data_IF_381949278664
#
_entry.id   IF_381949278664
#
_cell.length_a   1.000
_cell.length_b   1.000
_cell.length_c   1.000
_cell.angle_alpha   90.00
_cell.angle_beta   90.00
_cell.angle_gamma   90.00
#
_symmetry.space_group_name_H-M   'P 1'
#
loop_
_entity.id
_entity.type
_entity.pdbx_description
1 polymer ?
#
# COMPACT_ATOMS: atom_id res chain seq x y z
N UNK A 1 25.04 -6.75 17.37
CA UNK A 1 24.68 -8.23 16.41
C UNK A 1 23.70 -7.87 16.43
N UNK A 2 22.73 -7.19 15.40
CA UNK A 2 21.52 -7.94 15.12
C UNK A 2 20.69 -9.00 14.30
N UNK A 3 20.91 -10.09 14.91
CA UNK A 3 20.44 -11.26 14.34
C UNK A 3 19.27 -11.18 13.66
N UNK A 4 19.33 -11.54 12.33
CA UNK A 4 18.27 -11.21 11.76
C UNK A 4 17.74 -12.61 11.31
N UNK A 5 16.24 -12.03 11.95
CA UNK A 5 15.16 -12.86 11.82
C UNK A 5 14.60 -13.73 10.74
N UNK A 6 14.77 -14.50 10.53
CA UNK A 6 14.68 -15.73 9.03
C UNK A 6 13.47 -16.12 9.22
N UNK A 7 12.79 -15.14 8.47
CA UNK A 7 11.33 -14.94 8.07
C UNK A 7 11.17 -16.44 7.65
N UNK A 8 10.08 -17.29 7.44
CA UNK A 8 10.19 -18.64 6.97
C UNK A 8 9.45 -18.32 5.55
N UNK A 9 8.60 -17.23 5.52
CA UNK A 9 7.88 -17.22 3.93
C UNK A 9 9.18 -16.29 3.52
N UNK A 10 9.99 -15.50 3.67
CA UNK A 10 11.09 -15.04 2.90
C UNK A 10 12.16 -16.15 2.64
N UNK A 11 12.89 -16.74 3.76
CA UNK A 11 13.63 -17.80 3.75
C UNK A 11 13.58 -19.11 2.14
N UNK A 12 11.82 -19.20 2.39
CA UNK A 12 11.21 -20.01 1.18
C UNK A 12 11.29 -19.72 -0.16
N UNK A 13 11.83 -18.22 -0.61
CA UNK A 13 11.89 -17.89 -1.78
C UNK A 13 12.65 -18.64 -2.65
N UNK A 14 12.31 -19.14 -3.78
CA UNK A 14 12.86 -19.50 -4.55
C UNK A 14 13.33 -18.26 -5.90
N UNK A 15 14.34 -17.59 -5.77
CA UNK A 15 14.54 -16.25 -6.38
C UNK A 15 15.60 -16.73 -7.60
N UNK A 16 15.12 -17.31 -9.07
CA UNK A 16 15.92 -17.79 -9.83
C UNK A 16 16.24 -17.02 -10.94
N UNK A 17 15.74 -15.25 -10.61
CA UNK A 17 16.45 -14.09 -11.31
C UNK A 17 16.36 -13.26 -10.40
N UNK A 18 16.73 -12.35 -9.84
CA UNK A 18 16.75 -11.10 -9.47
C UNK A 18 16.60 -9.68 -10.44
N UNK A 19 15.21 -9.03 -9.78
CA UNK A 19 15.03 -8.10 -10.47
C UNK A 19 14.84 -6.40 -9.24
N UNK A 20 14.24 -5.19 -9.79
CA UNK A 20 14.67 -4.10 -8.93
C UNK A 20 13.70 -4.49 -8.12
N UNK A 21 12.54 -5.45 -8.18
CA UNK A 21 11.66 -5.37 -7.05
C UNK A 21 12.29 -6.37 -5.83
N UNK A 22 12.96 -7.15 -6.08
CA UNK A 22 13.41 -7.78 -5.24
C UNK A 22 14.85 -6.85 -4.21
N UNK A 23 15.34 -6.60 -5.06
CA UNK A 23 16.04 -5.19 -4.40
C UNK A 23 15.27 -3.85 -3.49
N UNK A 24 14.67 -3.47 -4.43
CA UNK A 24 13.44 -2.80 -3.21
C UNK A 24 12.89 -3.35 -1.97
N UNK A 25 12.41 -4.42 -1.93
CA UNK A 25 11.89 -5.31 -1.07
C UNK A 25 12.87 -5.61 -0.28
N UNK A 26 14.30 -6.30 -0.46
CA UNK A 26 15.34 -6.37 0.76
C UNK A 26 15.39 -4.99 1.33
N UNK A 27 15.91 -4.07 1.36
CA UNK A 27 15.66 -2.64 1.64
C UNK A 27 14.91 -2.36 2.53
N UNK A 28 13.30 -2.60 2.10
CA UNK A 28 12.12 -2.18 2.60
C UNK A 28 12.20 -3.16 3.62
N UNK A 29 12.59 -4.48 4.01
CA UNK A 29 12.68 -5.14 5.35
C UNK A 29 13.73 -5.03 6.31
N UNK A 30 14.74 -4.70 5.39
CA UNK A 30 15.40 -3.90 6.43
C UNK A 30 15.15 -2.67 7.63
N UNK A 31 14.43 -1.60 7.19
CA UNK A 31 14.17 -0.69 7.45
C UNK A 31 13.42 -1.43 8.87
N UNK A 32 12.30 -2.10 9.45
CA UNK A 32 12.43 -2.94 10.52
C UNK A 32 12.36 -4.61 10.67
N UNK A 33 13.80 -4.91 10.96
CA UNK A 33 14.13 -6.18 11.10
C UNK A 33 13.06 -7.11 12.14
N UNK A 34 12.68 -6.55 12.79
CA UNK A 34 11.64 -7.59 13.76
C UNK A 34 10.39 -7.64 13.48
N UNK A 35 10.21 -7.21 12.09
CA UNK A 35 9.03 -7.45 11.74
C UNK A 35 9.32 -6.83 10.35
N UNK A 36 9.99 -8.24 9.42
CA UNK A 36 10.27 -8.63 8.07
C UNK A 36 9.36 -8.25 6.81
N UNK A 37 7.89 -8.47 7.44
CA UNK A 37 6.48 -8.64 6.33
C UNK A 37 6.16 -7.07 6.64
N UNK A 38 6.66 -6.02 7.34
CA UNK A 38 5.66 -4.99 7.74
C UNK A 38 6.00 -4.41 6.08
N UNK A 39 7.15 -4.16 5.29
CA UNK A 39 6.99 -3.35 4.06
C UNK A 39 7.65 -4.40 3.11
N UNK A 40 7.77 -4.07 1.88
CA UNK A 40 8.00 -4.87 0.55
C UNK A 40 6.91 -6.05 0.58
N UNK A 41 7.39 -6.53 -0.94
CA UNK A 41 6.35 -7.27 -1.31
C UNK A 41 7.03 -8.79 -2.09
N UNK A 42 6.40 -10.03 -1.70
CA UNK A 42 6.60 -10.61 -2.26
C UNK A 42 6.45 -10.87 -4.02
N UNK A 43 7.10 -11.80 -5.02
CA UNK A 43 6.97 -11.78 -6.25
C UNK A 43 6.35 -13.30 -6.57
N UNK A 44 5.30 -13.36 -7.07
CA UNK A 44 4.31 -14.77 -6.46
C UNK A 44 4.85 -16.03 -7.29
N UNK A 45 5.64 -15.73 -8.13
CA UNK A 45 6.75 -16.64 -8.51
C UNK A 45 7.76 -17.13 -7.80
N UNK A 46 7.93 -16.71 -7.16
CA UNK A 46 9.27 -17.30 -6.18
C UNK A 46 8.68 -17.33 -5.08
N UNK A 47 7.26 -17.78 -4.83
CA UNK A 47 6.63 -18.36 -3.55
C UNK A 47 5.59 -19.55 -3.43
N UNK A 48 5.64 -20.49 -3.00
CA UNK A 48 4.66 -21.65 -2.74
C UNK A 48 3.38 -21.08 -2.59
N UNK A 49 2.05 -21.37 -3.48
CA UNK A 49 1.13 -20.56 -3.71
C UNK A 49 -0.38 -21.25 -2.71
N UNK A 50 0.60 -21.91 -2.01
CA UNK A 50 -0.76 -23.06 -0.95
C UNK A 50 -1.65 -21.84 -0.24
N UNK A 51 -1.16 -20.93 0.56
CA UNK A 51 -1.70 -20.00 1.34
C UNK A 51 -2.13 -18.47 0.52
N UNK A 52 -1.35 -18.47 0.14
CA UNK A 52 -2.15 -17.45 -1.14
C UNK A 52 -2.91 -17.45 -2.42
N UNK A 53 -4.19 -16.23 -2.04
CA UNK A 53 -5.29 -16.04 -3.06
C UNK A 53 -5.22 -14.45 -4.02
N UNK A 54 -5.84 -14.83 -5.17
CA UNK A 54 -5.76 -13.87 -6.06
C UNK A 54 -6.85 -12.66 -5.45
N UNK A 55 -6.86 -11.38 -5.31
CA UNK A 55 -7.39 -10.45 -4.85
C UNK A 55 -8.79 -9.93 -6.20
N UNK A 56 -8.45 -10.32 -7.63
CA UNK A 56 -9.32 -10.45 -8.50
C UNK A 56 -9.93 -11.80 -8.85
N UNK A 57 -10.55 -12.34 -7.41
CA UNK A 57 -11.55 -13.39 -7.67
C UNK A 57 -12.47 -13.24 -7.12
N UNK A 58 -13.47 -14.28 -7.39
CA UNK A 58 -14.79 -14.04 -6.59
C UNK A 58 -14.95 -14.69 -5.85
N UNK A 59 -13.50 -15.43 -5.01
CA UNK A 59 -13.05 -16.34 -3.85
C UNK A 59 -13.01 -15.38 -2.85
N UNK A 60 -12.31 -13.93 -3.37
CA UNK A 60 -12.22 -12.82 -2.38
C UNK A 60 -13.36 -12.43 -1.35
N UNK A 61 -13.99 -12.18 -1.84
CA UNK A 61 -15.40 -12.00 -1.15
C UNK A 61 -15.91 -13.09 0.06
N UNK A 62 -15.74 -14.60 -0.47
CA UNK A 62 -16.18 -15.56 0.35
C UNK A 62 -15.11 -15.63 1.61
N UNK A 63 -13.68 -15.10 1.51
CA UNK A 63 -12.48 -15.43 2.35
C UNK A 63 -12.97 -14.07 3.10
N UNK A 64 -13.04 -12.87 2.42
CA UNK A 64 -13.14 -11.77 3.44
C UNK A 64 -14.58 -11.95 4.58
N UNK A 65 -15.59 -12.50 3.81
CA UNK A 65 -16.88 -12.76 4.96
C UNK A 65 -16.35 -14.01 5.75
N UNK A 66 -15.43 -14.80 5.44
CA UNK A 66 -15.17 -15.63 6.63
C UNK A 66 -13.94 -14.83 7.77
N UNK A 67 -13.18 -14.14 7.49
CA UNK A 67 -12.13 -13.28 8.12
C UNK A 67 -13.09 -12.16 8.81
N UNK A 68 -14.11 -11.92 8.47
CA UNK A 68 -14.87 -10.89 9.58
C UNK A 68 -15.29 -11.54 10.48
N UNK A 69 -16.67 -12.54 10.07
CA UNK A 69 -17.23 -13.37 10.82
C UNK A 69 -16.40 -13.83 11.45
N UNK A 70 -15.42 -14.80 11.12
CA UNK A 70 -14.48 -14.70 12.92
C UNK A 70 -14.01 -13.79 13.58
N UNK A 71 -13.77 -12.61 13.17
CA UNK A 71 -12.94 -11.60 14.06
C UNK A 71 -14.44 -11.28 14.74
N UNK A 72 -15.35 -10.73 14.20
CA UNK A 72 -17.09 -10.30 14.82
C UNK A 72 -17.34 -11.12 15.93
N UNK A 73 -17.22 -12.87 15.74
CA UNK A 73 -17.69 -13.14 17.21
C UNK A 73 -16.89 -13.08 18.46
N UNK A 74 -15.64 -12.36 17.94
CA UNK A 74 -14.50 -12.14 19.11
C UNK A 74 -14.71 -10.47 19.93
N UNK A 75 -14.77 -9.56 18.85
CA UNK A 75 -14.43 -8.08 18.81
C UNK A 75 -15.39 -7.20 18.41
N UNK A 76 -16.75 -8.15 17.80
CA UNK A 76 -17.61 -7.36 17.72
C UNK A 76 -17.75 -7.00 15.90
N UNK A 77 -19.15 -6.53 15.15
CA UNK A 77 -18.98 -5.78 14.01
C UNK A 77 -18.39 -5.13 13.60
N UNK A 78 -18.79 -4.12 13.82
CA UNK A 78 -17.88 -2.84 13.89
C UNK A 78 -16.68 -2.65 13.98
N UNK A 79 -15.66 -3.63 15.14
CA UNK A 79 -14.37 -3.24 15.24
C UNK A 79 -14.00 -4.49 14.29
N UNK A 80 -14.43 -5.47 13.79
CA UNK A 80 -14.19 -6.45 13.04
C UNK A 80 -13.91 -5.90 11.46
N UNK A 81 -14.74 -5.12 10.98
CA UNK A 81 -15.19 -4.59 10.15
C UNK A 81 -13.77 -3.08 9.91
N UNK A 82 -13.29 -2.51 11.04
CA UNK A 82 -12.50 -1.90 10.80
C UNK A 82 -11.13 -2.21 10.65
N UNK A 83 -10.79 -3.58 11.35
CA UNK A 83 -9.94 -4.14 11.69
C UNK A 83 -9.40 -4.70 10.01
N UNK A 84 -10.60 -5.33 9.33
CA UNK A 84 -9.92 -5.67 8.14
C UNK A 84 -9.81 -4.66 7.20
N UNK A 85 -10.58 -3.66 7.59
CA UNK A 85 -10.28 -2.37 6.53
C UNK A 85 -8.91 -1.79 5.99
N UNK A 86 -8.44 -2.27 8.00
CA UNK A 86 -7.53 -1.31 8.30
C UNK A 86 -5.77 -2.18 7.60
N UNK A 87 -6.34 -3.75 7.51
CA UNK A 87 -5.53 -4.96 7.21
C UNK A 87 -5.34 -4.81 5.02
N UNK A 88 -6.18 -4.44 5.02
CA UNK A 88 -6.37 -4.48 3.55
C UNK A 88 -5.90 -2.61 2.73
N UNK A 89 -5.88 -2.04 3.66
CA UNK A 89 -5.37 -0.85 3.33
C UNK A 89 -3.67 -0.91 3.78
N UNK A 90 -3.70 -1.27 4.60
CA UNK A 90 -1.77 -1.98 4.94
C UNK A 90 -1.19 -2.94 3.87
N UNK A 91 -1.47 -3.78 3.53
CA UNK A 91 -1.26 -4.85 2.55
C UNK A 91 -1.25 -3.77 1.03
N UNK A 92 -1.86 -2.72 0.27
CA UNK A 92 -2.22 -2.63 -0.71
C UNK A 92 -1.02 -1.00 -0.85
N UNK A 93 -1.60 -0.24 0.17
CA UNK A 93 -0.91 0.96 0.48
C UNK A 93 -0.01 1.47 1.35
N UNK A 94 -0.19 0.81 2.28
CA UNK A 94 0.40 1.28 3.75
C UNK A 94 1.89 0.67 3.25
N UNK A 95 2.23 -0.53 2.98
CA UNK A 95 3.09 -1.50 1.92
C UNK A 95 4.02 -0.77 1.22
N UNK A 96 3.17 -0.60 0.43
CA UNK A 96 4.03 0.11 -0.73
C UNK A 96 4.68 1.76 -0.60
N UNK A 97 4.16 2.32 -0.03
CA UNK A 97 4.23 3.85 0.62
C UNK A 97 5.83 4.06 1.14
N UNK A 98 6.62 3.43 1.96
CA UNK A 98 7.70 3.15 2.06
C UNK A 98 8.92 2.95 0.48
N UNK A 99 8.66 2.66 -0.04
CA UNK A 99 9.32 2.70 -1.51
C UNK A 99 8.90 3.82 -2.05
N UNK A 100 7.86 4.14 -2.40
CA UNK A 100 7.25 5.61 -2.87
C UNK A 100 8.06 6.91 -2.37
N UNK A 101 7.81 6.65 -1.46
CA UNK A 101 8.25 7.87 0.18
C UNK A 101 9.96 8.10 0.46
N UNK A 102 10.26 6.72 0.30
CA UNK A 102 11.81 6.84 0.46
C UNK A 102 12.68 6.19 -1.50
N UNK A 103 12.31 5.74 -1.90
CA UNK A 103 12.84 5.56 -3.43
C UNK A 103 12.26 6.03 -4.34
N UNK A 104 11.27 6.75 -4.77
CA UNK A 104 10.47 7.03 -5.60
C UNK A 104 9.86 6.14 -6.69
N UNK A 105 10.16 5.08 -6.13
CA UNK A 105 9.17 3.79 -7.10
C UNK A 105 8.07 3.43 -5.96
N UNK A 106 7.67 2.54 -7.29
CA UNK A 106 6.12 1.87 -7.12
C UNK A 106 5.83 0.92 -7.90
N UNK A 107 5.16 -0.66 -7.36
CA UNK A 107 5.00 -1.54 -8.00
C UNK A 107 3.66 -1.17 -8.40
N UNK A 108 3.09 -2.74 -8.83
CA UNK A 108 1.37 -2.00 -9.04
C UNK A 108 0.44 -2.72 -8.30
N UNK A 109 -0.45 -1.81 -7.53
CA UNK A 109 -1.24 -2.22 -6.70
C UNK A 109 -2.49 -2.71 -7.18
N UNK A 110 -3.15 -2.57 -8.64
CA UNK A 110 -3.94 -3.74 -9.01
C UNK A 110 -4.52 -4.79 -8.31
N UNK A 111 -5.67 -4.74 -8.55
CA UNK A 111 -6.40 -6.32 -7.69
C UNK A 111 -5.91 -7.45 -8.96
N UNK A 112 -5.95 -7.06 -9.83
CA UNK A 112 -5.25 -8.30 -10.87
C UNK A 112 -3.98 -8.32 -10.86
N UNK A 113 -2.99 -7.64 -9.70
CA UNK A 113 -1.69 -8.08 -9.83
C UNK A 113 -1.35 -8.43 -8.45
N UNK A 114 -2.37 -8.08 -7.64
CA UNK A 114 -2.23 -8.91 -6.15
C UNK A 114 -2.76 -9.67 -5.67
N UNK A 115 -1.45 -10.66 -4.89
CA UNK A 115 -2.12 -11.69 -4.25
C UNK A 115 -2.05 -11.19 -2.76
N UNK A 116 -3.01 -11.84 -1.39
CA UNK A 116 -2.65 -11.83 -0.30
C UNK A 116 -2.27 -13.30 0.52
N UNK A 117 -1.20 -13.48 1.18
CA UNK A 117 -1.05 -14.41 1.73
C UNK A 117 -1.75 -14.22 3.68
N UNK A 118 -2.00 -15.82 4.08
CA UNK A 118 -2.96 -15.77 5.36
C UNK A 118 -2.01 -16.53 5.83
N UNK A 119 -1.73 -15.97 7.09
CA UNK A 119 -1.06 -16.91 8.18
C UNK A 119 -2.11 -17.99 8.70
N UNK A 120 -1.32 -18.70 9.83
CA UNK A 120 -1.64 -19.90 10.65
C UNK A 120 -2.83 -19.51 11.19
N UNK A 121 -3.34 -18.36 12.05
CA UNK A 121 -4.10 -17.97 12.37
C UNK A 121 -5.11 -17.71 11.29
N UNK A 122 -4.89 -17.20 10.20
CA UNK A 122 -6.26 -17.24 9.55
C UNK A 122 -5.97 -15.14 9.15
N UNK A 123 -5.44 -14.57 9.32
CA UNK A 123 -5.37 -13.01 9.39
C UNK A 123 -3.92 -12.87 7.47
N UNK A 124 -4.84 -12.06 7.21
CA UNK A 124 -3.85 -11.21 6.54
C UNK A 124 -2.56 -10.65 7.01
N UNK A 125 -1.33 -11.03 6.36
CA UNK A 125 -0.08 -10.80 7.03
C UNK A 125 1.17 -10.10 5.50
N UNK A 126 0.60 -10.84 4.21
CA UNK A 126 1.51 -10.37 3.29
C UNK A 126 0.90 -10.29 2.19
N UNK A 127 1.84 -9.60 1.02
CA UNK A 127 1.26 -9.79 -0.55
C UNK A 127 2.52 -10.00 -1.66
N UNK A 128 1.77 -10.49 -2.65
CA UNK A 128 2.61 -10.51 -3.79
C UNK A 128 1.90 -9.77 -5.04
N UNK A 129 3.10 -9.36 -5.85
CA UNK A 129 3.18 -9.19 -7.25
C UNK A 129 3.07 -10.35 -8.09
N UNK A 130 2.21 -10.43 -9.06
CA UNK A 130 2.28 -11.25 -10.77
C UNK A 130 2.95 -10.58 -11.71
N UNK A 131 3.08 -9.73 -11.75
CA UNK A 131 4.03 -8.80 -12.84
C UNK A 131 4.94 -8.13 -11.26
N UNK A 132 6.03 -8.11 -11.53
CA UNK A 132 7.27 -7.25 -10.79
C UNK A 132 7.85 -5.82 -11.16
N UNK A 133 6.55 -5.37 -12.22
CA UNK A 133 7.10 -4.37 -12.41
C UNK A 133 7.00 -2.69 -11.92
N UNK A 134 8.58 -2.36 -11.66
CA UNK A 134 7.88 -1.43 -10.58
C UNK A 134 8.24 -0.08 -11.60
N UNK A 135 7.16 0.98 -11.08
CA UNK A 135 7.30 2.45 -12.01
C UNK A 135 8.07 3.10 -11.10
N UNK A 136 9.38 3.68 -11.73
CA UNK A 136 9.75 4.56 -11.29
C UNK A 136 10.33 5.83 -12.02
N UNK A 137 11.02 6.85 -11.12
CA UNK A 137 11.63 8.02 -11.61
C UNK A 137 12.37 8.03 -12.52
N UNK A 138 12.60 9.29 -13.48
CA UNK A 138 13.73 9.29 -14.67
C UNK A 138 15.08 9.41 -14.02
N UNK A 139 15.35 9.59 -12.87
CA UNK A 139 16.76 10.02 -12.01
C UNK A 139 17.42 8.13 -11.33
N UNK A 140 15.74 7.26 -11.34
CA UNK A 140 16.06 5.58 -10.95
C UNK A 140 17.40 5.46 -11.33
N UNK A 141 18.36 4.64 -10.51
CA UNK A 141 19.60 3.91 -11.16
C UNK A 141 19.12 2.66 -12.49
N UNK A 142 17.93 2.06 -11.98
CA UNK A 142 17.38 1.16 -12.91
C UNK A 142 17.29 1.95 -14.67
N UNK A 143 16.92 3.59 -14.36
CA UNK A 143 16.13 3.86 -15.60
C UNK A 143 17.44 4.34 -16.48
N UNK A 144 18.37 5.22 -15.88
CA UNK A 144 19.50 5.40 -16.54
C UNK A 144 20.14 3.92 -17.38
N UNK A 145 20.12 2.88 -16.57
CA UNK A 145 20.82 2.11 -17.43
C UNK A 145 20.02 1.58 -18.89
N UNK A 146 19.03 2.27 -19.39
CA UNK A 146 17.98 2.56 -20.74
C UNK A 146 19.27 3.71 -21.57
N UNK A 147 19.95 4.28 -21.45
CA UNK A 147 20.57 5.46 -22.03
C UNK A 147 22.27 5.23 -22.41
N UNK A 148 22.58 4.04 -21.77
CA UNK A 148 24.47 3.74 -21.73
C UNK A 148 24.83 3.19 -22.48
N UNK A 149 24.18 2.31 -23.59
CA UNK A 149 24.62 1.43 -24.54
C UNK A 149 24.68 1.93 -26.19
N UNK A 150 25.33 2.78 -26.44
CA UNK A 150 25.88 3.21 -27.71
C UNK A 150 26.95 2.10 -28.42
N UNK A 151 27.91 1.10 -26.87
CA UNK A 151 29.33 0.43 -27.09
C UNK A 151 29.38 -0.63 -26.04
N UNK A 152 28.41 -1.04 -25.52
CA UNK A 152 28.94 -2.02 -24.67
C UNK A 152 27.86 -2.71 -24.07
N UNK A 153 26.94 -3.96 -24.28
CA UNK A 153 26.30 -4.86 -24.02
C UNK A 153 25.95 -4.83 -22.26
N UNK A 154 25.34 -4.11 -22.01
CA UNK A 154 24.71 -4.27 -20.35
C UNK A 154 23.12 -4.77 -20.91
N UNK A 155 22.89 -5.85 -20.38
CA UNK A 155 21.36 -6.21 -20.43
C UNK A 155 20.04 -5.26 -20.20
N UNK A 156 19.04 -4.89 -20.45
CA UNK A 156 17.91 -3.92 -20.51
C UNK A 156 17.56 -4.88 -18.86
N UNK A 157 17.63 -3.88 -18.06
CA UNK A 157 17.41 -3.94 -16.82
C UNK A 157 15.87 -4.25 -16.92
N UNK A 158 15.19 -5.62 -16.91
CA UNK A 158 13.84 -5.81 -17.19
C UNK A 158 12.99 -5.85 -15.34
N UNK A 159 12.00 -5.24 -15.71
CA UNK A 159 10.93 -5.04 -14.75
C UNK A 159 10.89 -3.43 -14.16
N UNK A 160 11.28 -2.48 -15.26
CA UNK A 160 11.06 -1.13 -14.64
C UNK A 160 10.27 -0.71 -15.76
N UNK A 161 9.43 0.25 -15.58
CA UNK A 161 9.09 1.36 -16.61
C UNK A 161 9.57 2.76 -15.53
N UNK A 162 9.78 3.53 -16.49
CA UNK A 162 9.75 5.09 -16.10
C UNK A 162 8.50 5.95 -16.49
N UNK A 163 8.24 6.64 -15.27
CA UNK A 163 7.03 7.42 -15.41
C UNK A 163 7.86 9.49 -15.44
N UNK A 164 7.38 10.05 -16.02
CA UNK A 164 7.90 11.59 -16.69
C UNK A 164 8.54 12.14 -15.39
N UNK A 165 7.71 11.87 -13.94
CA UNK A 165 7.93 13.01 -12.76
C UNK A 165 7.13 12.31 -11.49
N UNK A 166 7.51 12.94 -10.56
CA UNK A 166 6.52 12.37 -9.38
C UNK A 166 5.38 13.04 -9.22
N UNK A 167 4.43 13.83 -9.71
CA UNK A 167 3.43 13.72 -9.89
C UNK A 167 2.79 12.83 -10.90
N UNK A 168 3.25 12.47 -11.94
CA UNK A 168 2.67 11.01 -12.51
C UNK A 168 2.63 10.00 -11.57
N UNK A 169 3.97 9.76 -10.73
CA UNK A 169 3.94 8.70 -10.18
C UNK A 169 2.91 9.18 -9.05
N UNK A 170 2.15 9.61 -8.32
CA UNK A 170 1.84 9.97 -7.28
C UNK A 170 0.30 10.00 -7.82
N UNK A 171 -0.24 10.46 -8.72
CA UNK A 171 -1.24 10.54 -9.63
C UNK A 171 -1.49 8.67 -9.98
N UNK A 172 -0.40 7.96 -10.52
CA UNK A 172 -0.76 6.66 -11.01
C UNK A 172 -0.87 5.62 -9.45
N UNK A 173 0.08 5.93 -8.60
CA UNK A 173 -0.40 5.01 -7.23
C UNK A 173 -1.64 5.50 -6.77
N UNK A 174 -1.84 6.83 -6.56
CA UNK A 174 -3.40 7.31 -5.79
C UNK A 174 -4.23 6.38 -7.41
N UNK A 175 -4.19 6.15 -8.07
CA UNK A 175 -5.49 5.53 -9.19
C UNK A 175 -5.07 4.23 -9.17
N UNK A 176 -4.39 3.38 -8.87
CA UNK A 176 -4.27 1.50 -8.65
C UNK A 176 -4.13 1.62 -7.42
N UNK A 177 -4.70 1.93 -6.59
CA UNK A 177 -4.88 2.16 -4.68
C UNK A 177 -6.18 2.64 -5.10
N UNK A 178 -6.87 2.96 -5.63
CA UNK A 178 -8.33 3.42 -5.83
C UNK A 178 -8.94 2.79 -6.33
N UNK A 179 -8.76 2.19 -7.50
CA UNK A 179 -9.15 0.79 -8.00
C UNK A 179 -9.38 -0.28 -7.27
N UNK A 180 -8.48 -0.65 -6.42
CA UNK A 180 -8.43 -2.02 -5.65
C UNK A 180 -9.43 -1.53 -4.70
N UNK A 181 -8.82 -0.52 -3.54
CA UNK A 181 -9.88 -0.55 -2.40
C UNK A 181 -11.23 -0.11 -2.62
N UNK A 182 -11.50 0.82 -3.68
CA UNK A 182 -12.97 0.69 -3.70
C UNK A 182 -13.78 -0.23 -3.70
N UNK A 183 -13.68 -1.50 -4.72
CA UNK A 183 -14.00 -2.72 -4.84
C UNK A 183 -14.07 -3.35 -3.43
N UNK A 184 -12.66 -3.58 -2.28
CA UNK A 184 -12.24 -3.78 -1.35
C UNK A 184 -13.83 -3.43 -0.61
N UNK A 185 -13.71 -2.35 -0.42
CA UNK A 185 -14.39 -1.29 0.61
C UNK A 185 -15.87 -1.76 0.31
N UNK A 186 -16.58 -1.74 -1.05
CA UNK A 186 -17.88 -1.83 -1.39
C UNK A 186 -17.36 -3.43 -0.89
N UNK A 187 -17.03 -4.83 -1.06
CA UNK A 187 -17.53 -5.87 -0.37
C UNK A 187 -17.35 -5.98 1.47
N UNK A 188 -16.24 -5.38 2.10
CA UNK A 188 -16.20 -5.03 2.99
C UNK A 188 -17.60 -4.09 3.89
N UNK A 189 -18.13 -3.16 2.89
CA UNK A 189 -19.28 -2.59 3.38
C UNK A 189 -20.66 -3.46 3.51
N UNK A 190 -20.89 -4.79 2.31
CA UNK A 190 -21.69 -5.42 2.24
C UNK A 190 -21.46 -6.63 3.43
N UNK A 191 -20.85 -7.46 3.90
CA UNK A 191 -20.12 -8.58 4.36
C UNK A 191 -20.46 -7.98 5.76
N UNK A 192 -20.36 -6.49 6.21
CA UNK A 192 -20.52 -6.42 7.58
C UNK A 192 -21.47 -5.21 7.84
N UNK A 193 -22.63 -5.27 7.05
CA UNK A 193 -23.77 -4.96 6.60
C UNK A 193 -23.82 -3.31 6.82
N UNK A 194 -22.71 -2.65 6.73
CA UNK A 194 -22.61 -1.45 6.42
C UNK A 194 -21.89 -1.02 7.68
N UNK A 195 -21.38 -1.08 9.10
CA UNK A 195 -20.92 -1.28 10.38
C UNK A 195 -19.53 0.09 10.27
N UNK A 196 -18.66 0.01 9.11
CA UNK A 196 -18.50 1.03 9.00
C UNK A 196 -19.01 1.38 7.57
N UNK A 197 -18.93 2.90 6.84
CA UNK A 197 -19.31 3.96 6.00
C UNK A 197 -18.17 3.61 5.04
N UNK A 198 -18.33 3.82 3.98
CA UNK A 198 -16.99 3.69 2.96
C UNK A 198 -16.59 5.48 3.19
N UNK A 199 -16.81 5.79 3.32
CA UNK A 199 -16.18 7.50 3.43
C UNK A 199 -15.71 7.34 5.17
N UNK A 200 -15.49 6.58 5.88
CA UNK A 200 -14.76 6.52 7.20
C UNK A 200 -13.25 5.45 6.70
N UNK A 201 -13.69 4.57 6.01
CA UNK A 201 -12.13 3.92 4.94
C UNK A 201 -11.74 4.34 4.55
N UNK A 202 -11.88 5.41 3.79
CA UNK A 202 -11.14 6.69 2.76
C UNK A 202 -10.51 7.33 3.92
N UNK A 203 -11.20 7.57 5.03
CA UNK A 203 -10.37 8.44 5.98
C UNK A 203 -9.58 7.53 6.84
N UNK A 204 -9.53 6.17 6.75
CA UNK A 204 -8.46 5.29 7.41
C UNK A 204 -7.59 5.40 6.35
N UNK A 205 -7.33 5.54 5.36
CA UNK A 205 -6.25 5.64 3.86
C UNK A 205 -5.80 7.00 3.90
N UNK A 206 -6.24 7.88 4.58
CA UNK A 206 -5.87 9.34 4.57
C UNK A 206 -4.86 9.17 5.92
N UNK A 207 -5.17 8.58 6.62
CA UNK A 207 -4.64 8.27 8.25
C UNK A 207 -3.24 7.69 8.07
N UNK A 208 -4.04 6.59 6.87
CA UNK A 208 -2.35 5.75 6.94
C UNK A 208 -1.15 6.10 6.22
N UNK A 209 -1.45 6.68 5.53
CA UNK A 209 -0.34 8.08 4.28
C UNK A 209 0.34 8.68 5.43
N UNK A 210 -0.30 9.39 6.02
CA UNK A 210 0.34 10.66 7.20
C UNK A 210 1.17 9.69 8.05
N UNK A 211 0.52 9.01 8.76
CA UNK A 211 0.73 8.18 9.99
C UNK A 211 2.42 6.96 9.11
N UNK A 212 1.95 6.67 7.95
CA UNK A 212 3.24 6.08 7.20
C UNK A 212 4.79 7.32 7.40
N UNK A 213 4.53 8.35 7.04
CA UNK A 213 5.00 9.16 6.62
C UNK A 213 5.91 9.93 7.37
N UNK A 214 4.79 9.66 9.05
CA UNK A 214 5.58 10.42 9.87
C UNK A 214 6.51 9.55 10.60
N UNK A 215 6.43 8.00 10.58
CA UNK A 215 6.85 6.78 11.41
C UNK A 215 7.93 5.73 10.46
N UNK A 216 8.06 5.88 9.17
CA UNK A 216 8.99 5.36 8.74
C UNK A 216 10.48 5.66 9.24
N UNK A 217 10.97 4.54 9.34
CA UNK A 217 12.65 4.29 9.69
C UNK A 217 13.47 4.98 8.61
N UNK A 218 14.17 6.38 8.63
CA UNK A 218 14.82 6.68 7.72
C UNK A 218 16.54 6.59 7.90
N UNK A 219 16.57 5.41 6.58
CA UNK A 219 18.06 5.26 6.35
C UNK A 219 18.86 6.81 5.50
N UNK A 220 19.56 7.25 6.09
CA UNK A 220 20.61 8.72 5.55
C UNK A 220 21.25 8.14 4.05
N UNK A 221 20.65 8.69 2.94
CA UNK A 221 20.64 10.59 3.48
C UNK A 221 18.95 10.55 2.83
N UNK A 222 17.91 10.30 2.83
CA UNK A 222 16.81 10.67 2.79
C UNK A 222 16.38 11.67 3.61
N UNK A 223 15.84 12.95 2.76
CA UNK A 223 15.14 14.27 3.06
C UNK A 223 13.81 14.57 3.13
N UNK A 224 13.92 14.50 4.19
CA UNK A 224 11.88 14.52 5.24
C UNK A 224 11.17 15.58 4.37
N UNK A 225 11.78 16.62 3.73
CA UNK A 225 11.01 17.47 2.71
C UNK A 225 10.34 16.43 1.49
N UNK A 226 11.19 15.40 0.99
CA UNK A 226 11.02 14.41 -0.27
C UNK A 226 9.70 13.40 0.14
N UNK A 227 9.92 13.24 1.48
CA UNK A 227 8.73 12.31 2.26
C UNK A 227 7.35 12.91 2.46
N UNK A 228 7.51 14.11 2.86
CA UNK A 228 6.22 14.86 2.96
C UNK A 228 5.10 15.70 1.21
N UNK A 229 6.56 15.88 0.94
CA UNK A 229 6.22 16.34 -0.86
C UNK A 229 5.64 15.00 -1.46
N UNK A 230 6.49 13.69 -1.25
CA UNK A 230 5.42 12.62 -2.32
C UNK A 230 4.32 12.28 -1.30
N UNK A 231 4.19 11.99 0.50
CA UNK A 231 2.98 11.71 0.62
C UNK A 231 1.75 13.04 0.70
N UNK A 232 1.98 14.08 0.49
CA UNK A 232 1.19 15.00 -0.13
C UNK A 232 0.56 14.97 -1.57
N UNK A 233 1.27 15.07 -2.28
CA UNK A 233 1.36 14.71 -3.61
C UNK A 233 0.60 13.36 -3.97
N UNK A 234 0.32 12.22 -3.41
CA UNK A 234 -0.70 10.88 -3.18
C UNK A 234 -1.54 11.13 -2.86
N UNK A 235 -1.95 12.25 -1.37
CA UNK A 235 -3.14 12.97 -0.97
C UNK A 235 -3.83 13.38 -1.77
N UNK A 236 -3.21 14.21 -2.70
CA UNK A 236 -4.02 16.00 -3.23
C UNK A 236 -4.35 15.01 -4.75
N UNK A 237 -3.43 13.76 -5.08
CA UNK A 237 -4.14 13.21 -6.37
C UNK A 237 -5.28 12.24 -6.24
N UNK A 238 -5.62 11.61 -4.56
CA UNK A 238 -6.45 11.37 -3.94
C UNK A 238 -7.48 12.01 -4.00
N UNK A 239 -7.17 13.25 -3.36
CA UNK A 239 -8.56 14.22 -3.25
C UNK A 239 -8.52 14.66 -4.86
N UNK A 240 -8.02 14.85 -5.76
CA UNK A 240 -8.52 15.00 -7.28
C UNK A 240 -9.28 14.03 -7.72
N UNK A 241 -9.46 12.48 -7.25
CA UNK A 241 -10.47 11.67 -8.14
C UNK A 241 -11.44 11.50 -7.12
N UNK A 242 -12.46 12.54 -6.01
CA UNK A 242 -12.70 12.75 -5.47
C UNK A 242 -12.79 11.99 -4.04
N UNK A 243 -11.53 11.40 -3.50
CA UNK A 243 -11.79 10.79 -2.89
C UNK A 243 -11.97 11.43 -1.05
N UNK A 244 -12.25 11.05 -0.08
CA UNK A 244 -12.54 11.73 1.43
C UNK A 244 -11.44 11.19 2.09
N UNK A 245 -10.12 11.42 1.82
CA UNK A 245 -8.75 11.05 2.60
C UNK A 245 -8.42 12.04 3.00
N UNK A 246 -9.41 13.11 3.10
CA UNK A 246 -8.79 14.33 4.15
C UNK A 246 -10.22 14.61 4.95
N UNK A 247 -10.15 14.43 6.45
CA UNK A 247 -11.31 14.48 7.12
C UNK A 247 -11.64 16.65 6.72
N UNK A 248 -12.54 16.63 6.66
CA UNK A 248 -13.18 18.03 6.26
C UNK A 248 -13.32 18.65 7.52
N UNK A 249 -12.34 19.85 7.89
CA UNK A 249 -12.61 20.57 9.10
C UNK A 249 -13.87 21.12 8.79
N UNK A 250 -14.76 20.23 9.98
CA UNK A 250 -16.32 20.14 10.03
C UNK A 250 -16.62 22.10 10.30
N UNK A 251 -16.95 22.79 9.52
CA UNK A 251 -17.15 24.20 9.66
C UNK A 251 -17.75 24.26 10.54
N UNK A 252 -17.60 25.31 11.72
CA UNK A 252 -18.03 25.36 12.74
C UNK A 252 -18.73 26.83 12.57
N UNK A 253 -20.17 26.34 11.88
CA UNK A 253 -21.01 27.42 12.16
C UNK A 253 -20.85 28.37 12.65
N UNK A 254 -20.66 29.87 12.28
CA UNK A 254 -20.71 30.91 13.61
C UNK A 254 -22.18 30.80 14.21
N UNK A 255 -21.36 31.11 15.49
CA UNK A 255 -23.16 31.16 16.23
C UNK A 255 -23.60 32.49 16.31
N UNK A 256 -24.30 32.93 15.32
CA UNK A 256 -24.79 34.03 14.73
C UNK A 256 -25.64 34.56 16.42
N UNK A 257 -25.12 35.23 16.70
CA UNK A 257 -25.89 35.79 18.07
C UNK A 257 -26.75 36.42 17.33
N UNK A 258 -28.17 35.91 17.73
CA UNK A 258 -29.54 36.82 17.60
C UNK A 258 -29.61 37.43 18.91
N UNK A 259 -29.17 39.07 18.77
CA UNK A 259 -29.49 40.02 19.66
C UNK A 259 -30.56 40.74 19.31
N UNK A 260 -32.09 40.35 19.23
CA UNK A 260 -33.37 41.53 18.88
C UNK A 260 -32.81 42.21 20.00
N UNK A 261 -33.24 43.60 18.78
CA UNK A 261 -33.73 44.92 19.51
C UNK A 261 -34.74 45.15 20.43
N UNK A 262 -34.51 46.17 21.14
CA UNK A 262 -35.80 47.08 22.43
C UNK A 262 -35.93 46.46 23.04
N UNK A 263 -35.90 47.31 24.10
CA UNK A 263 -36.31 48.34 24.71
C UNK A 263 -35.07 48.88 25.29
#
# INVERSE_FOLDING_TARGET
>A
MRTAIHHPLISGMDIRRELPVHESSRRLRALFPGCPLVYGIAVLDDVSRQRWWPLDSQRTDTLLQAMFDDAAKNIGPHAAARQLVASLIHEIIGRMLPLVLLEGRAWDAGLENLWLHRDRDGAIDWAAVVDPTLRVLPDDPCAAARSGDAFGRRPRREGVLTLPNEAALAIWVAHRCHRSLSRLFDSVHAISNGAVAVTAMWHIVGSAIIGVAAQIPRPAPVDDHVITRRSQAILDAMVGFGLPVRRSRRATAPLVAAHAGSI
#
